data_IF_828875878197
#
_entry.id   IF_828875878197
#
_cell.length_a   1.000
_cell.length_b   1.000
_cell.length_c   1.000
_cell.angle_alpha   90.00
_cell.angle_beta   90.00
_cell.angle_gamma   90.00
#
_symmetry.space_group_name_H-M   'P 1'
#
loop_
_entity.id
_entity.type
_entity.pdbx_description
1 polymer ?
#
# COMPACT_ATOMS: atom_id res chain seq x y z
N UNK A 1 -24.08 -11.55 -26.73
CA UNK A 1 -22.78 -11.99 -25.84
C UNK A 1 -21.37 -11.82 -26.79
N UNK A 2 -20.50 -11.20 -26.74
CA UNK A 2 -19.42 -10.47 -27.71
C UNK A 2 -18.65 -11.54 -28.23
N UNK A 3 -18.81 -12.86 -28.29
CA UNK A 3 -17.97 -14.23 -29.01
C UNK A 3 -16.81 -14.59 -28.64
N UNK A 4 -16.16 -13.66 -27.35
CA UNK A 4 -15.15 -14.06 -26.55
C UNK A 4 -14.77 -15.31 -26.20
N UNK A 5 -14.56 -15.52 -26.57
CA UNK A 5 -13.25 -16.96 -25.87
C UNK A 5 -12.31 -16.95 -25.15
N UNK A 6 -12.12 -17.13 -23.87
CA UNK A 6 -11.67 -16.88 -23.01
C UNK A 6 -10.29 -17.70 -22.88
N UNK A 7 -10.29 -18.89 -23.42
CA UNK A 7 -9.19 -19.64 -23.63
C UNK A 7 -8.32 -19.63 -24.97
N UNK A 8 -8.84 -18.07 -25.73
CA UNK A 8 -8.20 -18.29 -26.94
C UNK A 8 -7.64 -17.12 -26.82
N UNK A 9 -7.68 -15.94 -25.63
CA UNK A 9 -7.28 -15.17 -25.43
C UNK A 9 -6.13 -15.15 -24.67
N UNK A 10 -4.82 -13.74 -25.40
CA UNK A 10 -3.62 -13.78 -24.73
C UNK A 10 -3.60 -13.07 -23.97
N UNK A 11 -2.54 -14.31 -22.60
CA UNK A 11 -2.22 -13.31 -22.14
C UNK A 11 -1.56 -12.26 -21.31
N UNK A 12 -1.88 -11.15 -21.05
CA UNK A 12 -1.86 -9.43 -21.03
C UNK A 12 -1.27 -8.89 -19.62
N UNK A 13 -0.10 -8.97 -19.51
CA UNK A 13 -0.09 -8.84 -17.96
C UNK A 13 0.21 -6.93 -18.14
N UNK A 14 -0.72 -5.95 -17.15
CA UNK A 14 0.09 -4.83 -16.83
C UNK A 14 0.62 -3.94 -16.41
N UNK A 15 1.04 -5.30 -15.07
CA UNK A 15 2.04 -5.33 -14.12
C UNK A 15 3.59 -4.65 -14.42
N UNK A 16 3.82 -5.00 -15.51
CA UNK A 16 5.54 -4.85 -15.37
C UNK A 16 5.81 -3.22 -15.81
N UNK A 17 4.88 -2.44 -15.78
CA UNK A 17 4.72 -1.16 -16.15
C UNK A 17 5.42 -0.25 -14.43
N UNK A 18 5.06 -0.77 -13.59
CA UNK A 18 4.87 -0.06 -12.17
C UNK A 18 5.75 -0.11 -10.95
N UNK A 19 6.45 0.19 -10.32
CA UNK A 19 7.68 0.01 -9.26
C UNK A 19 7.19 -0.48 -8.15
N UNK A 20 8.38 -1.36 -7.83
CA UNK A 20 7.83 -2.25 -6.72
C UNK A 20 6.93 -1.73 -5.69
N UNK A 21 7.51 -0.45 -5.41
CA UNK A 21 6.86 0.62 -3.84
C UNK A 21 5.30 0.59 -4.58
N UNK A 22 4.73 0.82 -5.75
CA UNK A 22 3.52 0.84 -5.81
C UNK A 22 2.61 -0.71 -5.92
N UNK A 23 3.05 -1.92 -6.31
CA UNK A 23 2.99 -2.95 -5.90
C UNK A 23 2.47 -3.00 -4.40
N UNK A 24 3.14 -2.32 -3.61
CA UNK A 24 3.47 -2.63 -2.25
C UNK A 24 1.76 -1.92 -0.95
N UNK A 25 1.38 -0.96 -2.22
CA UNK A 25 -0.18 -0.46 -1.72
C UNK A 25 -1.00 -1.53 -0.93
N UNK A 26 -1.05 -2.14 -1.86
CA UNK A 26 -1.82 -3.26 -1.01
C UNK A 26 -1.68 -3.57 0.56
N UNK A 27 -0.53 -3.50 0.93
CA UNK A 27 -0.70 -4.05 2.54
C UNK A 27 -0.70 -2.54 3.33
N UNK A 28 -0.68 -2.56 4.70
CA UNK A 28 -0.90 -0.98 5.22
C UNK A 28 0.54 -0.69 5.80
N UNK A 29 1.15 0.53 5.64
CA UNK A 29 2.17 1.05 5.23
C UNK A 29 2.72 1.05 4.16
N UNK A 30 2.24 0.67 3.16
CA UNK A 30 2.75 0.22 1.93
C UNK A 30 2.75 1.77 0.85
N UNK A 31 1.83 2.89 0.89
CA UNK A 31 2.12 3.68 0.37
C UNK A 31 2.93 4.77 1.10
N UNK A 32 3.16 4.65 2.55
CA UNK A 32 3.77 5.52 3.36
C UNK A 32 5.44 5.08 3.04
N UNK A 33 5.66 3.56 2.98
CA UNK A 33 6.68 3.30 2.04
C UNK A 33 7.11 3.50 0.70
N UNK A 34 6.21 3.75 0.17
CA UNK A 34 6.55 4.67 -1.19
C UNK A 34 6.74 5.90 -1.35
N UNK A 35 6.30 6.59 -0.56
CA UNK A 35 6.48 8.24 -0.09
C UNK A 35 7.70 8.23 0.52
N UNK A 36 8.25 7.23 1.19
CA UNK A 36 10.01 7.55 1.65
C UNK A 36 10.89 7.28 0.93
N UNK A 37 10.38 6.25 -0.06
CA UNK A 37 11.18 5.58 -1.14
C UNK A 37 11.71 6.58 -2.09
N UNK A 38 10.69 7.06 -2.51
CA UNK A 38 10.48 7.99 -3.56
C UNK A 38 11.28 9.76 -2.86
N UNK A 39 11.38 9.87 -1.72
CA UNK A 39 11.75 11.11 -0.88
C UNK A 39 13.27 10.52 -0.76
N UNK A 40 13.68 9.78 -0.78
CA UNK A 40 15.11 9.29 -0.70
C UNK A 40 15.99 9.94 0.82
N UNK A 41 16.82 10.94 0.36
CA UNK A 41 17.67 11.08 1.54
C UNK A 41 16.76 11.95 2.73
N UNK A 42 15.33 12.57 2.27
CA UNK A 42 14.76 13.47 2.70
C UNK A 42 13.61 12.51 3.71
N UNK A 43 13.64 11.88 3.50
CA UNK A 43 12.31 10.50 4.15
C UNK A 43 12.33 10.81 5.71
N UNK A 44 13.58 10.50 6.05
CA UNK A 44 13.33 11.18 7.51
C UNK A 44 13.13 12.24 7.87
N UNK A 45 12.59 13.29 7.37
CA UNK A 45 11.81 14.74 7.78
C UNK A 45 10.62 14.63 7.55
N UNK A 46 10.19 13.64 7.18
CA UNK A 46 8.72 13.36 7.35
C UNK A 46 8.20 11.95 8.42
N UNK A 47 7.14 13.24 9.67
CA UNK A 47 6.75 12.49 10.20
C UNK A 47 5.18 11.69 9.74
N UNK A 48 5.44 10.16 9.74
CA UNK A 48 4.43 9.80 9.07
C UNK A 48 3.68 8.70 10.03
N UNK A 49 2.76 8.62 9.81
CA UNK A 49 1.41 7.62 10.80
C UNK A 49 0.65 6.65 10.17
N UNK A 50 0.86 5.57 10.42
CA UNK A 50 -0.22 4.83 10.22
C UNK A 50 -1.54 4.41 11.09
N UNK A 51 -2.38 4.29 10.35
CA UNK A 51 -3.64 4.43 10.89
C UNK A 51 -4.29 2.75 10.22
N UNK A 52 -3.79 1.72 10.63
CA UNK A 52 -4.53 0.49 10.19
C UNK A 52 -6.12 -0.14 10.85
N UNK A 53 -6.68 -0.54 10.23
CA UNK A 53 -8.34 -0.75 10.53
C UNK A 53 -9.11 0.19 11.20
N UNK A 54 -9.85 1.01 10.82
CA UNK A 54 -11.61 1.62 11.14
C UNK A 54 -12.08 1.48 12.39
N UNK A 55 -11.18 1.11 13.34
CA UNK A 55 -12.16 0.59 14.78
C UNK A 55 -12.53 1.90 15.45
N UNK A 56 -12.98 1.98 16.65
CA UNK A 56 -13.92 3.08 17.55
C UNK A 56 -12.64 3.87 17.92
N UNK A 57 -11.45 3.56 18.05
CA UNK A 57 -10.45 3.94 18.55
C UNK A 57 -9.42 4.67 17.73
N UNK A 58 -9.08 4.34 16.48
CA UNK A 58 -8.47 5.12 15.04
C UNK A 58 -9.81 6.18 14.91
N UNK A 59 -10.70 5.45 15.10
CA UNK A 59 -12.32 7.09 14.59
C UNK A 59 -11.87 8.25 15.40
N UNK A 60 -11.78 7.51 16.58
CA UNK A 60 -12.00 8.46 17.42
C UNK A 60 -10.50 9.50 17.42
N UNK A 61 -9.38 9.09 17.17
CA UNK A 61 -7.79 9.71 16.78
C UNK A 61 -8.34 10.22 15.50
N UNK A 62 -8.57 9.86 14.60
CA UNK A 62 -8.77 10.44 13.26
C UNK A 62 -9.37 12.24 13.18
N UNK A 63 -10.61 11.74 13.96
CA UNK A 63 -11.68 12.91 15.33
C UNK A 63 -10.65 13.88 15.44
N UNK A 64 -10.30 13.92 16.69
CA UNK A 64 -9.29 14.42 17.18
C UNK A 64 -8.26 15.57 16.30
N UNK A 65 -7.49 14.53 15.51
CA UNK A 65 -6.64 15.14 14.36
C UNK A 65 -7.43 16.43 13.57
N UNK A 66 -8.61 15.82 13.28
CA UNK A 66 -9.46 17.15 12.32
C UNK A 66 -9.98 17.87 13.32
N UNK A 67 -10.32 17.90 14.40
CA UNK A 67 -10.88 18.74 14.78
C UNK A 67 -9.83 19.83 15.89
N UNK A 68 -8.46 19.33 15.97
CA UNK A 68 -7.85 20.51 16.50
C UNK A 68 -6.66 20.70 15.27
N UNK A 69 -6.59 20.35 14.59
CA UNK A 69 -5.62 20.73 13.12
C UNK A 69 -4.30 20.36 13.91
N UNK A 70 -4.01 19.50 14.85
CA UNK A 70 -3.18 18.77 15.45
C UNK A 70 -2.93 17.15 14.80
N UNK A 71 -2.36 17.23 13.51
CA UNK A 71 -2.16 15.80 13.74
C UNK A 71 -0.53 15.44 14.30
N UNK A 72 -0.21 14.34 14.45
CA UNK A 72 0.52 14.00 15.46
C UNK A 72 1.91 13.47 14.37
N UNK A 73 1.28 13.38 13.19
CA UNK A 73 2.22 13.64 11.51
C UNK A 73 2.15 14.40 10.72
N UNK A 74 3.06 14.81 9.54
CA UNK A 74 2.57 15.64 8.22
C UNK A 74 1.77 14.36 7.56
N UNK A 75 1.62 13.63 7.72
CA UNK A 75 1.38 12.84 6.54
C UNK A 75 0.72 10.96 7.65
N UNK A 76 -0.42 11.38 6.77
CA UNK A 76 -1.17 9.89 7.87
C UNK A 76 -2.04 8.82 6.55
N UNK A 77 -1.34 7.90 6.72
CA UNK A 77 -1.65 6.71 6.00
C UNK A 77 -2.95 5.85 6.47
N UNK A 78 -4.09 5.67 6.19
CA UNK A 78 -5.16 5.53 6.39
C UNK A 78 -5.96 4.05 5.46
N UNK A 79 -6.17 2.75 6.28
CA UNK A 79 -6.22 1.06 5.92
C UNK A 79 -7.67 1.42 6.89
N UNK A 80 -8.70 1.14 6.14
CA UNK A 80 -9.89 0.29 6.64
C UNK A 80 -9.87 -1.32 7.10
N UNK A 81 -8.82 -1.83 6.83
CA UNK A 81 -8.53 -3.12 7.27
C UNK A 81 -7.54 -3.21 7.27
N UNK A 82 -7.48 -4.39 8.25
CA UNK A 82 -6.00 -4.40 9.53
C UNK A 82 -5.15 -5.28 8.52
N UNK A 83 -3.99 -5.04 8.37
CA UNK A 83 -2.98 -5.43 7.69
C UNK A 83 -2.77 -4.84 5.95
N UNK A 84 -4.33 -4.10 5.91
CA UNK A 84 -4.58 -3.64 4.33
C UNK A 84 -4.84 -4.67 3.30
N UNK A 85 -5.11 -4.21 2.22
CA UNK A 85 -6.16 -5.06 1.16
C UNK A 85 -5.56 -6.28 1.15
N UNK A 86 -4.73 -6.90 1.51
CA UNK A 86 -3.90 -8.12 1.74
C UNK A 86 -4.62 -9.60 2.27
N UNK A 87 -5.55 -8.96 3.34
CA UNK A 87 -6.23 -9.42 4.09
C UNK A 87 -8.13 -8.45 4.32
N UNK A 88 -8.17 -7.70 3.37
CA UNK A 88 -9.65 -7.16 3.08
C UNK A 88 -10.47 -8.64 2.56
N UNK A 89 -11.93 -8.21 2.80
CA UNK A 89 -13.26 -8.39 2.15
C UNK A 89 -12.87 -9.20 0.87
N UNK A 90 -13.03 -10.26 0.66
CA UNK A 90 -12.55 -11.50 -0.39
C UNK A 90 -11.35 -12.09 -0.46
N UNK A 91 -10.58 -11.94 0.63
CA UNK A 91 -9.20 -12.23 0.57
C UNK A 91 -8.80 -13.31 1.64
N UNK A 92 -8.33 -14.87 1.46
CA UNK A 92 -8.40 -16.28 1.70
C UNK A 92 -7.10 -15.52 3.26
N UNK A 93 -5.81 -14.78 2.81
CA UNK A 93 -4.93 -14.70 3.78
C UNK A 93 -5.08 -14.57 5.16
N UNK A 94 -4.51 -15.03 6.33
CA UNK A 94 -3.98 -14.41 7.42
C UNK A 94 -2.95 -12.76 7.16
N UNK A 95 -3.00 -11.81 7.67
CA UNK A 95 -2.06 -10.85 7.86
C UNK A 95 -0.19 -11.46 7.58
N UNK A 96 -0.20 -12.21 8.00
CA UNK A 96 1.57 -12.84 7.98
C UNK A 96 1.43 -13.61 7.00
N UNK A 97 1.09 -14.35 6.27
CA UNK A 97 0.97 -15.39 5.36
C UNK A 97 0.67 -14.34 3.89
N UNK A 98 -0.22 -13.18 4.17
CA UNK A 98 -0.21 -12.18 2.90
C UNK A 98 1.04 -11.45 2.95
N UNK A 99 0.86 -11.08 3.90
CA UNK A 99 2.58 -9.64 4.00
C UNK A 99 4.08 -10.65 3.47
N UNK A 100 3.81 -12.08 3.64
CA UNK A 100 5.29 -13.14 3.08
C UNK A 100 5.12 -13.30 1.87
N UNK A 101 3.54 -13.38 1.43
CA UNK A 101 3.26 -13.71 0.10
C UNK A 101 3.52 -12.22 -1.34
N UNK A 102 3.53 -11.15 -0.61
CA UNK A 102 3.69 -10.06 -1.38
C UNK A 102 5.11 -9.70 -1.11
N UNK A 103 5.58 -9.84 -0.18
CA UNK A 103 6.32 -9.33 0.22
C UNK A 103 7.91 -10.31 -1.06
N UNK A 104 7.65 -11.77 -1.08
CA UNK A 104 8.05 -12.50 -2.12
C UNK A 104 7.81 -12.14 -3.85
N UNK A 105 6.71 -11.24 -3.94
CA UNK A 105 6.30 -10.87 -4.82
C UNK A 105 7.26 -9.46 -5.37
N UNK A 106 7.09 -9.02 -4.01
CA UNK A 106 7.90 -7.31 -4.68
C UNK A 106 9.41 -7.37 -5.41
N UNK A 107 10.08 -8.84 -4.06
CA UNK A 107 11.33 -8.96 -4.54
C UNK A 107 11.62 -9.37 -6.53
N UNK A 108 10.87 -10.14 -6.98
CA UNK A 108 10.50 -10.21 -8.27
C UNK A 108 10.81 -8.73 -8.65
N UNK A 109 10.52 -7.73 -8.37
CA UNK A 109 10.30 -6.18 -9.27
C UNK A 109 11.59 -5.66 -9.14
N UNK A 110 12.12 -4.88 -10.44
CA UNK A 110 13.60 -4.55 -10.76
C UNK A 110 13.78 -3.29 -10.20
N UNK A 111 12.60 -2.64 -10.83
CA UNK A 111 12.36 -1.12 -11.06
C UNK A 111 11.51 -0.74 -9.41
N UNK A 112 12.24 0.38 -8.67
CA UNK A 112 11.95 0.98 -7.27
C UNK A 112 12.30 2.42 -7.68
N UNK A 113 11.44 3.44 -6.72
CA UNK A 113 11.63 5.03 -7.06
C UNK A 113 13.74 5.17 -6.02
N UNK A 114 13.33 4.12 -5.66
CA UNK A 114 14.78 4.52 -4.88
C UNK A 114 16.00 4.30 -6.40
N UNK A 115 16.09 3.28 -7.36
CA UNK A 115 16.85 3.04 -8.34
C UNK A 115 16.51 4.10 -9.83
N UNK A 116 15.64 5.00 -9.48
CA UNK A 116 14.98 5.45 -10.91
C UNK A 116 15.50 7.19 -10.70
N UNK A 117 16.40 7.39 -11.55
CA UNK A 117 16.77 8.83 -11.98
C UNK A 117 15.91 9.72 -11.90
N UNK A 118 16.22 11.42 -11.02
CA UNK A 118 15.12 12.22 -10.95
C UNK A 118 15.40 13.25 -12.34
#
# INVERSE_FOLDING_TARGET
GLGIQLEQMQEFSVLHTSVREAHGFAQAGGVMGAVKAYLKEEADKINAIQVSDINKKNIALLRACAKTGKAAGQFIEVMACEGGCITGPSTHNDIVSGRRQLAQELLKRKESYETMDR
#
